data_IF_660643310362
#
_entry.id   IF_660643310362
#
_cell.length_a   1.000
_cell.length_b   1.000
_cell.length_c   1.000
_cell.angle_alpha   90.00
_cell.angle_beta   90.00
_cell.angle_gamma   90.00
#
_symmetry.space_group_name_H-M   'P 1'
#
loop_
_entity.id
_entity.type
_entity.pdbx_description
1 polymer ?
#
# COMPACT_ATOMS: atom_id res chain seq x y z
N UNK A 1 4.76 -9.39 -21.62
CA UNK A 1 4.42 -8.41 -20.60
C UNK A 1 2.85 -7.74 -20.41
N UNK A 2 2.07 -7.37 -19.83
CA UNK A 2 0.62 -7.22 -20.11
C UNK A 2 0.56 -5.52 -19.94
N UNK A 3 0.86 -4.74 -20.58
CA UNK A 3 1.31 -3.35 -20.28
C UNK A 3 0.19 -2.28 -19.53
N UNK A 4 -1.14 -3.33 -19.54
CA UNK A 4 -2.47 -3.10 -18.76
C UNK A 4 -2.25 -3.39 -16.98
N UNK A 5 -1.16 -4.34 -17.35
CA UNK A 5 -1.19 -4.89 -15.57
C UNK A 5 -0.08 -3.09 -14.63
N UNK A 6 0.50 -2.69 -15.72
CA UNK A 6 1.37 -2.16 -15.10
C UNK A 6 1.05 -0.77 -14.96
N UNK A 7 -0.08 -0.35 -15.09
CA UNK A 7 -1.10 1.10 -15.48
C UNK A 7 -1.70 1.25 -14.17
N UNK A 8 -2.02 -0.08 -13.33
CA UNK A 8 -2.73 0.16 -12.04
C UNK A 8 -1.30 0.93 -11.30
N UNK A 9 -0.13 0.66 -11.32
CA UNK A 9 0.79 1.38 -10.58
C UNK A 9 1.44 2.44 -10.81
N UNK A 10 1.03 2.99 -11.95
CA UNK A 10 1.52 4.60 -12.30
C UNK A 10 0.54 5.38 -11.25
N UNK A 11 0.76 6.57 -11.34
CA UNK A 11 0.45 7.87 -10.86
C UNK A 11 -1.35 7.70 -11.88
N UNK A 12 -2.07 8.39 -10.74
CA UNK A 12 -3.72 8.47 -11.37
C UNK A 12 -3.48 9.66 -11.91
N UNK A 13 -2.64 11.00 -11.36
CA UNK A 13 -2.41 12.19 -12.09
C UNK A 13 -1.93 12.14 -13.41
N UNK A 14 -0.72 11.66 -13.38
CA UNK A 14 -0.08 11.89 -14.54
C UNK A 14 0.49 10.70 -16.01
N UNK A 15 -0.12 9.70 -15.38
CA UNK A 15 -0.46 8.05 -16.25
C UNK A 15 0.68 7.52 -16.15
N UNK A 16 1.92 8.38 -15.29
CA UNK A 16 3.38 7.43 -15.54
C UNK A 16 3.58 6.97 -14.67
N UNK A 17 4.67 6.18 -14.68
CA UNK A 17 5.42 5.22 -13.65
C UNK A 17 6.33 6.50 -12.32
N UNK A 18 5.70 6.34 -11.39
CA UNK A 18 6.42 6.68 -10.15
C UNK A 18 7.84 7.47 -10.29
N UNK A 19 8.57 8.70 -10.11
CA UNK A 19 9.71 8.33 -10.47
C UNK A 19 10.95 8.30 -9.42
N UNK A 20 10.39 9.44 -8.10
CA UNK A 20 10.90 9.18 -7.04
C UNK A 20 10.42 8.77 -5.82
N UNK A 21 11.38 8.40 -4.67
CA UNK A 21 10.77 8.12 -3.46
C UNK A 21 10.23 9.35 -2.66
N UNK A 22 8.60 9.54 -2.02
CA UNK A 22 8.13 10.30 -1.48
C UNK A 22 8.76 10.80 -0.11
N UNK A 23 9.80 9.91 0.57
CA UNK A 23 10.15 10.29 1.97
C UNK A 23 12.13 10.79 1.63
N UNK A 24 12.62 9.98 1.01
CA UNK A 24 14.18 10.97 0.69
C UNK A 24 14.24 11.28 -0.90
N UNK A 25 13.53 11.38 -1.82
CA UNK A 25 13.92 12.10 -3.05
C UNK A 25 14.36 10.88 -4.17
N UNK A 26 15.12 9.75 -3.59
CA UNK A 26 15.71 9.15 -4.80
C UNK A 26 15.19 8.54 -5.57
N UNK A 27 15.57 8.88 -6.91
CA UNK A 27 15.01 8.24 -8.24
C UNK A 27 15.01 7.04 -8.52
N UNK A 28 13.70 6.42 -8.36
CA UNK A 28 13.46 4.93 -8.27
C UNK A 28 13.67 4.22 -9.36
N UNK A 29 14.40 4.87 -10.64
CA UNK A 29 14.79 4.58 -11.58
C UNK A 29 16.17 4.29 -12.36
N UNK A 30 16.85 4.76 -11.03
CA UNK A 30 18.59 4.76 -11.14
C UNK A 30 18.91 3.59 -10.60
N UNK A 31 18.46 2.72 -9.50
CA UNK A 31 18.68 1.75 -9.17
C UNK A 31 17.72 0.71 -9.32
N UNK A 32 17.71 0.18 -10.58
CA UNK A 32 17.26 -1.10 -10.98
C UNK A 32 16.71 -2.29 -9.95
N UNK A 33 17.79 -2.71 -9.86
CA UNK A 33 18.07 -3.33 -7.96
C UNK A 33 17.25 -2.98 -7.05
N UNK A 34 16.77 -1.77 -6.85
CA UNK A 34 16.42 -1.22 -5.44
C UNK A 34 14.25 -1.23 -5.67
N UNK A 35 13.47 -2.62 -4.46
CA UNK A 35 12.86 -2.62 -4.37
C UNK A 35 11.90 -1.07 -3.89
N UNK A 36 10.62 -0.80 -4.68
CA UNK A 36 9.94 0.02 -4.04
C UNK A 36 8.01 -0.29 -4.27
N UNK A 37 7.36 -0.08 -3.16
CA UNK A 37 6.24 0.26 -2.79
C UNK A 37 5.46 0.83 -3.52
N UNK A 38 4.54 0.80 -4.28
CA UNK A 38 3.37 1.83 -4.27
C UNK A 38 2.20 1.56 -3.74
N UNK A 39 1.74 2.38 -3.21
CA UNK A 39 0.37 2.85 -2.46
C UNK A 39 -0.34 3.65 -3.05
N UNK A 40 -1.59 3.27 -3.21
CA UNK A 40 -2.91 3.91 -3.90
C UNK A 40 -4.06 3.78 -2.83
N UNK A 41 -4.89 5.08 -2.75
CA UNK A 41 -6.19 4.94 -1.99
C UNK A 41 -7.07 5.59 -2.72
N UNK A 42 -8.41 4.61 -2.65
CA UNK A 42 -9.42 5.20 -3.58
C UNK A 42 -10.79 5.34 -2.83
N UNK A 43 -11.54 6.05 -3.13
CA UNK A 43 -12.90 6.47 -2.71
C UNK A 43 -13.91 6.27 -4.27
N UNK A 44 -14.22 4.98 -3.91
CA UNK A 44 -15.40 5.11 -5.50
C UNK A 44 -14.18 4.21 -6.56
N UNK A 45 -14.45 5.51 -7.49
CA UNK A 45 -13.47 5.15 -8.73
C UNK A 45 -12.26 6.50 -8.71
N UNK A 46 -12.46 7.26 -7.58
CA UNK A 46 -11.41 8.29 -6.95
C UNK A 46 -10.07 8.17 -6.92
N UNK A 47 -9.04 8.05 -7.22
CA UNK A 47 -7.73 8.10 -6.21
C UNK A 47 -7.28 9.26 -5.64
N UNK A 48 -7.40 9.05 -4.30
CA UNK A 48 -7.39 10.28 -3.61
C UNK A 48 -5.97 10.34 -2.88
N UNK A 49 -5.41 9.33 -2.91
CA UNK A 49 -3.67 9.51 -2.04
C UNK A 49 -3.33 8.03 -2.84
N UNK A 50 -1.83 8.45 -3.19
CA UNK A 50 -1.31 7.73 -3.88
C UNK A 50 0.47 8.23 -3.92
N UNK A 51 1.21 7.51 -3.54
CA UNK A 51 2.91 7.55 -3.29
C UNK A 51 4.00 6.85 -3.91
N UNK A 52 4.53 6.70 -4.12
CA UNK A 52 5.75 5.80 -4.31
C UNK A 52 6.90 5.93 -2.98
N UNK A 53 7.18 4.61 -2.13
CA UNK A 53 8.64 4.69 -1.37
C UNK A 53 9.51 3.47 -1.36
N UNK A 54 10.71 3.89 -1.46
CA UNK A 54 11.53 2.95 -1.49
C UNK A 54 11.82 2.23 -1.06
N UNK A 55 12.02 0.96 -0.26
CA UNK A 55 12.03 -0.22 0.36
C UNK A 55 13.27 0.36 2.19
N UNK A 56 14.05 1.21 1.67
CA UNK A 56 15.04 1.68 2.52
C UNK A 56 14.18 2.41 3.70
N UNK A 57 13.34 3.27 2.81
CA UNK A 57 12.40 4.32 3.76
C UNK A 57 11.62 3.59 4.42
N UNK A 58 10.63 2.64 3.87
CA UNK A 58 9.85 1.77 4.41
C UNK A 58 9.74 1.01 5.64
N UNK A 59 11.62 0.14 5.25
CA UNK A 59 11.98 -0.54 6.43
C UNK A 59 12.53 -0.14 7.54
N UNK A 60 12.90 1.34 7.46
CA UNK A 60 13.80 2.40 8.51
C UNK A 60 12.11 2.77 9.46
N UNK A 61 10.94 3.23 8.65
CA UNK A 61 9.53 3.36 8.95
C UNK A 61 9.02 2.34 9.93
N UNK A 62 9.08 0.92 9.30
CA UNK A 62 8.74 -0.18 10.00
C UNK A 62 9.34 -0.38 11.45
N UNK A 63 10.51 -0.22 11.35
CA UNK A 63 11.50 -0.27 12.38
C UNK A 63 11.28 0.62 13.57
N UNK A 64 10.35 1.57 13.34
CA UNK A 64 10.11 3.00 14.36
C UNK A 64 8.61 2.21 15.03
N UNK A 65 7.81 1.25 14.58
CA UNK A 65 6.94 0.72 15.21
C UNK A 65 6.62 0.07 16.19
N UNK A 66 6.13 0.34 17.34
CA UNK A 66 6.27 -0.33 18.77
C UNK A 66 6.28 -1.90 18.12
N UNK A 67 6.68 -2.61 19.30
CA UNK A 67 6.85 -4.17 18.92
C UNK A 67 5.11 -4.57 19.07
N UNK A 68 4.22 -4.10 20.28
CA UNK A 68 3.07 -4.64 19.92
C UNK A 68 2.72 -4.12 18.76
N UNK A 69 2.44 -3.05 17.95
CA UNK A 69 2.15 -2.86 16.39
C UNK A 69 2.58 -3.92 15.26
N UNK A 70 3.82 -3.87 15.23
CA UNK A 70 4.80 -5.19 14.53
C UNK A 70 4.14 -7.04 14.68
N UNK A 71 3.84 -6.95 15.57
CA UNK A 71 3.47 -8.03 16.16
C UNK A 71 1.78 -8.37 15.33
N UNK A 72 0.68 -7.23 16.03
CA UNK A 72 -0.46 -7.06 15.92
C UNK A 72 -0.43 -7.02 13.74
N UNK A 73 0.04 -6.72 13.28
CA UNK A 73 0.29 -6.56 11.84
C UNK A 73 0.21 -7.68 10.97
N UNK A 74 1.94 -8.14 11.81
CA UNK A 74 2.46 -9.90 11.20
C UNK A 74 1.14 -10.76 11.54
N UNK A 75 0.40 -10.96 12.95
CA UNK A 75 -0.83 -11.37 12.99
C UNK A 75 -1.73 -11.49 12.46
N UNK A 76 -2.19 -10.33 11.70
CA UNK A 76 -3.08 -9.86 10.37
C UNK A 76 -2.79 -10.52 9.03
N UNK A 77 -1.66 -10.16 9.32
CA UNK A 77 -1.30 -10.74 7.70
C UNK A 77 -1.56 -11.85 7.35
N UNK A 78 -1.05 -13.03 8.74
CA UNK A 78 -0.72 -14.17 8.66
C UNK A 78 -2.17 -14.98 8.40
N UNK A 79 -3.18 -14.45 9.39
CA UNK A 79 -3.99 -15.27 9.84
C UNK A 79 -5.27 -14.45 9.09
N UNK A 80 -5.43 -13.35 8.62
CA UNK A 80 -6.88 -12.64 8.14
C UNK A 80 -6.30 -12.69 6.50
N UNK A 81 -5.35 -11.92 5.88
CA UNK A 81 -4.96 -12.13 4.20
C UNK A 81 -4.17 -13.30 3.98
N UNK A 82 -3.80 -13.99 4.96
CA UNK A 82 -3.18 -15.11 4.85
C UNK A 82 -2.08 -15.50 3.44
N UNK A 83 -1.17 -14.72 3.84
CA UNK A 83 -0.21 -14.07 2.11
C UNK A 83 0.33 -15.63 1.85
N UNK A 84 1.11 -16.51 2.74
CA UNK A 84 1.51 -17.73 2.28
C UNK A 84 0.29 -18.22 1.41
N UNK A 85 0.00 -18.46 1.19
CA UNK A 85 -1.25 -18.85 0.92
C UNK A 85 -1.53 -18.84 -0.52
N UNK A 86 -2.15 -17.45 -0.67
CA UNK A 86 -2.96 -16.54 -1.39
C UNK A 86 -1.21 -16.38 -2.17
N UNK A 87 -0.13 -16.24 -2.25
CA UNK A 87 1.17 -16.45 -2.85
C UNK A 87 1.37 -17.66 -3.66
N UNK A 88 1.05 -19.01 -3.13
CA UNK A 88 1.22 -20.02 -3.35
C UNK A 88 -0.31 -20.07 -4.67
N UNK A 89 -1.01 -19.68 -4.65
CA UNK A 89 -2.25 -19.67 -5.23
C UNK A 89 -1.72 -18.70 -6.72
N UNK A 90 -1.59 -17.65 -6.47
CA UNK A 90 -1.68 -16.32 -7.78
C UNK A 90 -0.45 -15.96 -7.93
N UNK A 91 1.15 -16.41 -7.78
CA UNK A 91 2.28 -15.92 -8.36
C UNK A 91 2.58 -16.55 -9.07
N UNK A 92 2.16 -17.85 -9.29
CA UNK A 92 2.06 -18.74 -10.85
C UNK A 92 1.70 -18.52 -11.89
N UNK A 93 1.07 -17.81 -11.94
CA UNK A 93 0.14 -17.18 -13.37
C UNK A 93 0.40 -16.11 -13.15
N UNK A 94 0.99 -14.93 -12.87
CA UNK A 94 1.39 -13.30 -13.11
C UNK A 94 0.81 -12.67 -13.56
N UNK A 95 -0.69 -12.56 -12.96
CA UNK A 95 -1.42 -11.99 -13.72
C UNK A 95 -2.21 -11.12 -12.07
N UNK A 96 -2.39 -9.77 -12.08
CA UNK A 96 -2.68 -8.95 -11.72
C UNK A 96 -3.91 -8.67 -11.22
N UNK A 97 -5.11 -9.15 -11.92
CA UNK A 97 -6.79 -9.20 -11.62
C UNK A 97 -6.84 -10.12 -10.21
N UNK A 98 -6.78 -11.19 -10.16
CA UNK A 98 -7.00 -11.86 -9.02
C UNK A 98 -6.15 -11.85 -7.84
N UNK A 99 -5.42 -10.57 -7.71
CA UNK A 99 -4.76 -9.75 -6.63
C UNK A 99 -5.26 -8.94 -5.97
N UNK A 100 -6.29 -7.74 -6.79
CA UNK A 100 -6.92 -6.85 -6.46
C UNK A 100 -8.05 -6.85 -6.89
N UNK A 101 -8.62 -7.73 -7.50
CA UNK A 101 -10.34 -7.88 -7.48
C UNK A 101 -11.08 -7.64 -6.25
N UNK A 102 -10.65 -8.34 -5.20
CA UNK A 102 -10.85 -8.23 -4.26
C UNK A 102 -10.08 -7.93 -3.00
N UNK A 103 -10.88 -7.67 -1.93
CA UNK A 103 -10.46 -7.29 -0.44
C UNK A 103 -9.31 -8.79 0.30
N UNK A 104 -7.64 -8.35 -0.16
CA UNK A 104 -7.07 -9.53 0.23
C UNK A 104 -7.61 -10.29 1.86
N UNK A 105 -8.48 -9.62 2.76
CA UNK A 105 -8.55 -9.70 4.04
C UNK A 105 -9.82 -10.40 4.63
N UNK A 106 -11.18 -10.14 3.81
CA UNK A 106 -12.26 -10.52 3.78
C UNK A 106 -13.08 -10.75 2.61
N UNK A 107 -12.52 -11.06 1.37
CA UNK A 107 -12.84 -11.22 0.17
C UNK A 107 -13.93 -10.16 -0.64
N UNK A 108 -13.76 -9.42 0.07
CA UNK A 108 -15.26 -8.35 -0.18
C UNK A 108 -14.59 -7.84 -1.84
N UNK A 109 -15.81 -7.80 -2.97
CA UNK A 109 -15.09 -7.07 -4.35
C UNK A 109 -14.92 -5.84 -4.13
N UNK A 110 -13.94 -5.35 -4.88
CA UNK A 110 -13.22 -4.13 -4.58
C UNK A 110 -14.30 -3.00 -5.56
N UNK A 111 -15.07 -3.56 -6.34
CA UNK A 111 -16.57 -2.98 -7.15
C UNK A 111 -16.94 -2.44 -5.72
N UNK A 112 -17.71 -3.55 -4.93
CA UNK A 112 -18.63 -3.19 -3.78
C UNK A 112 -18.05 -2.38 -2.66
N UNK A 113 -16.64 -1.92 -2.55
CA UNK A 113 -15.90 -1.47 -1.40
C UNK A 113 -15.84 0.35 -1.71
N UNK A 114 -16.70 0.58 -0.11
CA UNK A 114 -16.62 2.40 -0.40
C UNK A 114 -15.48 3.03 -0.81
N UNK A 115 -14.23 2.48 -0.09
CA UNK A 115 -13.33 3.03 0.34
C UNK A 115 -12.28 1.58 -0.54
N UNK A 116 -10.89 1.80 -1.01
CA UNK A 116 -9.77 0.87 -0.98
C UNK A 116 -8.66 0.97 -1.10
N UNK A 117 -7.28 0.39 -0.53
CA UNK A 117 -6.27 0.54 -1.19
C UNK A 117 -5.73 -0.55 -1.74
N UNK A 118 -4.59 -0.23 -3.27
CA UNK A 118 -4.27 -1.72 -3.50
C UNK A 118 -2.47 -0.53 -3.07
N UNK A 119 -2.20 -1.52 -2.96
CA UNK A 119 -0.38 -1.76 -2.74
C UNK A 119 -0.03 -3.11 -3.93
N UNK A 120 1.18 -2.13 -4.20
CA UNK A 120 2.10 -3.24 -5.49
C UNK A 120 3.67 -3.11 -4.74
N UNK A 121 4.58 -3.76 -4.94
CA UNK A 121 5.64 -3.75 -4.83
C UNK A 121 6.23 -3.69 -6.15
N UNK A 122 7.24 -3.41 -7.04
CA UNK A 122 7.89 -2.73 -8.04
C UNK A 122 9.49 -3.30 -8.20
N UNK A 123 10.47 -3.45 -8.84
CA UNK A 123 11.62 -3.43 -9.20
C UNK A 123 11.63 -2.94 -10.70
N UNK A 124 12.15 -1.71 -10.69
CA UNK A 124 11.63 -0.76 -11.88
C UNK A 124 10.26 -1.07 -12.70
N UNK A 125 10.13 -1.45 -13.65
CA UNK A 125 8.89 -1.64 -14.26
C UNK A 125 8.45 -2.65 -14.11
N UNK A 126 8.70 -3.91 -13.27
CA UNK A 126 7.98 -4.96 -13.09
C UNK A 126 7.48 -4.93 -11.90
N UNK A 127 6.19 -5.83 -11.73
CA UNK A 127 5.25 -6.11 -11.08
C UNK A 127 6.34 -7.51 -10.22
N UNK A 128 6.43 -7.27 -8.48
CA UNK A 128 6.96 -8.19 -7.97
C UNK A 128 5.20 -9.12 -7.34
N UNK A 129 5.14 -10.38 -7.89
CA UNK A 129 4.19 -10.88 -7.06
C UNK A 129 4.12 -12.12 -6.20
N UNK A 130 5.03 -11.43 -4.76
CA UNK A 130 5.03 -12.31 -3.45
C UNK A 130 5.54 -11.46 -2.50
N UNK A 131 4.79 -11.51 -1.79
CA UNK A 131 3.47 -11.34 -1.53
C UNK A 131 2.51 -10.20 -1.89
N UNK A 132 3.03 -9.56 -2.92
CA UNK A 132 2.02 -8.51 -3.07
C UNK A 132 1.92 -9.18 -4.77
N UNK A 133 0.90 -8.12 -5.74
CA UNK A 133 -0.15 -6.82 -5.38
C UNK A 133 -0.88 -7.36 -4.03
N UNK A 134 -1.64 -6.47 -3.32
CA UNK A 134 -2.48 -6.60 -2.33
C UNK A 134 -4.02 -5.31 -2.98
N UNK A 135 -4.96 -6.02 -2.48
CA UNK A 135 -6.07 -4.88 -2.33
C UNK A 135 -6.79 -5.10 -0.75
N UNK A 136 -6.84 -3.84 -0.22
CA UNK A 136 -7.57 -3.76 1.39
C UNK A 136 -8.74 -2.66 1.54
N UNK A 137 -9.95 -3.11 1.23
CA UNK A 137 -11.31 -2.24 1.62
C UNK A 137 -11.01 -1.69 3.25
N UNK A 138 -11.34 -0.45 3.15
CA UNK A 138 -11.66 0.40 3.91
C UNK A 138 -12.05 -0.16 5.31
N UNK A 139 -12.79 -1.12 5.35
CA UNK A 139 -13.16 -1.88 6.81
C UNK A 139 -12.28 -2.24 7.20
N UNK A 140 -11.47 -3.35 6.46
CA UNK A 140 -9.84 -3.67 6.97
C UNK A 140 -8.65 -2.86 6.91
N UNK A 141 -8.94 -2.03 6.50
CA UNK A 141 -7.79 -0.55 6.97
C UNK A 141 -7.84 -0.23 8.36
N UNK A 142 -9.64 -0.10 8.58
CA UNK A 142 -9.61 0.70 9.43
C UNK A 142 -9.66 -1.04 11.09
N UNK A 143 -9.89 -1.68 10.57
CA UNK A 143 -9.57 -3.04 11.81
C UNK A 143 -7.91 -3.04 12.01
N UNK A 144 -7.39 -2.84 11.05
CA UNK A 144 -5.30 -2.76 11.10
C UNK A 144 -5.22 -1.44 12.11
N UNK A 145 -5.71 -0.58 11.66
CA UNK A 145 -5.66 1.01 12.63
C UNK A 145 -5.73 0.59 14.18
N UNK A 146 -7.07 0.17 13.79
CA UNK A 146 -7.64 -0.16 15.37
C UNK A 146 -6.42 -1.27 16.38
N UNK A 147 -5.24 -1.81 15.69
CA UNK A 147 -4.85 -2.71 16.45
C UNK A 147 -3.35 -2.34 16.81
N UNK A 148 -3.59 -0.85 16.12
CA UNK A 148 -1.96 -0.55 16.38
C UNK A 148 -1.80 0.68 17.35
N UNK A 149 -0.70 0.96 18.15
CA UNK A 149 -0.28 1.67 19.34
C UNK A 149 -0.51 3.16 18.85
N UNK A 150 -0.60 3.71 19.81
CA UNK A 150 -0.65 5.19 19.33
C UNK A 150 0.81 6.02 18.69
N UNK A 151 1.65 5.40 19.40
CA UNK A 151 2.97 5.60 18.75
C UNK A 151 3.38 5.30 16.99
N UNK A 152 2.82 4.30 16.96
CA UNK A 152 2.92 3.99 15.71
C UNK A 152 1.86 4.92 14.49
N UNK A 153 0.74 5.29 14.70
CA UNK A 153 -0.44 5.62 14.59
C UNK A 153 0.50 7.02 14.13
N UNK A 154 0.84 7.61 15.27
CA UNK A 154 1.98 8.66 15.28
C UNK A 154 2.80 8.64 13.98
N UNK A 155 3.42 8.00 13.80
CA UNK A 155 4.59 7.52 12.74
C UNK A 155 3.82 7.81 11.80
N UNK A 156 2.52 7.30 11.46
CA UNK A 156 1.95 7.53 10.21
C UNK A 156 1.48 8.83 9.81
N UNK A 157 0.88 9.61 11.16
CA UNK A 157 0.52 10.89 10.89
C UNK A 157 1.64 11.97 10.93
N UNK A 158 2.88 11.62 11.20
CA UNK A 158 3.88 12.25 11.23
C UNK A 158 4.27 12.12 9.50
N UNK A 159 4.66 10.84 8.81
CA UNK A 159 5.14 10.64 7.30
C UNK A 159 3.29 11.69 6.77
N UNK A 160 2.21 11.09 6.42
CA UNK A 160 1.45 11.97 5.71
C UNK A 160 1.76 13.59 6.08
N UNK A 161 1.93 13.98 7.25
CA UNK A 161 2.37 15.52 7.74
C UNK A 161 3.15 16.02 6.66
N UNK A 162 4.46 15.42 6.78
CA UNK A 162 5.81 15.64 6.23
C UNK A 162 5.79 15.69 5.28
N UNK A 163 5.23 14.80 4.08
CA UNK A 163 5.52 14.16 2.28
C UNK A 163 4.09 14.46 1.37
N UNK A 164 3.15 14.71 2.44
CA UNK A 164 2.05 15.46 1.43
C UNK A 164 1.13 16.76 1.96
N UNK A 165 0.88 17.93 0.98
CA UNK A 165 0.84 19.33 1.36
C UNK A 165 -0.57 19.19 1.46
N UNK A 166 -0.85 18.61 3.17
CA UNK A 166 -2.34 18.63 3.88
C UNK A 166 -1.71 19.35 4.93
N UNK A 167 -3.26 20.84 4.84
CA UNK A 167 -2.65 21.36 6.10
C UNK A 167 -3.52 20.78 6.82
N UNK A 168 -2.87 20.92 8.36
CA UNK A 168 -2.97 20.55 9.53
C UNK A 168 -4.38 20.04 9.86
N UNK A 169 -4.56 18.35 9.93
CA UNK A 169 -5.74 18.40 10.71
C UNK A 169 -7.20 17.63 9.34
N UNK A 170 -6.59 18.18 7.80
CA UNK A 170 -7.74 17.79 6.73
C UNK A 170 -7.42 16.17 6.90
N UNK A 171 -6.11 16.26 6.60
CA UNK A 171 -5.90 14.48 6.57
C UNK A 171 -7.03 13.57 7.35
N UNK A 172 -7.88 13.78 8.53
CA UNK A 172 -8.51 13.01 9.04
C UNK A 172 -9.73 12.92 8.59
N UNK A 173 -10.43 13.79 7.46
CA UNK A 173 -11.30 13.90 6.66
C UNK A 173 -11.35 12.66 5.49
N UNK A 174 -9.89 12.25 5.72
CA UNK A 174 -9.69 11.99 4.12
C UNK A 174 -10.12 9.75 5.04
N UNK A 175 -10.78 8.96 4.03
CA UNK A 175 -10.84 7.56 4.34
C UNK A 175 -9.47 7.18 5.06
N UNK A 176 -9.60 6.53 6.34
CA UNK A 176 -8.85 5.76 7.17
C UNK A 176 -7.69 7.01 7.41
N UNK A 177 -8.09 8.09 7.93
CA UNK A 177 -7.53 9.41 8.20
C UNK A 177 -6.09 9.33 7.29
N UNK A 178 -6.11 9.21 6.35
CA UNK A 178 -5.09 8.99 5.35
C UNK A 178 -4.24 8.07 5.77
N UNK A 179 -3.85 7.47 6.78
CA UNK A 179 -3.21 6.40 7.29
C UNK A 179 -2.69 5.49 5.95
N UNK A 180 -1.80 5.17 5.67
CA UNK A 180 -1.71 3.94 4.46
C UNK A 180 -1.43 2.75 5.27
N UNK A 181 -2.48 1.75 5.20
CA UNK A 181 -2.66 0.47 5.52
C UNK A 181 -1.48 -0.53 5.42
N UNK A 182 -0.81 -0.24 3.58
CA UNK A 182 -0.28 -0.94 3.25
C UNK A 182 1.60 -0.08 3.01
N UNK A 183 1.92 -0.40 4.44
CA UNK A 183 3.58 -0.48 4.28
C UNK A 183 4.53 -1.70 5.19
#
# INVERSE_FOLDING_TARGET
MDSKSQSYFHSSETGKPFEDCISCGLSLKEDPDLPFLVAKTFQGDECIFEYAICEHCRANMAQEFSDESQQALATFFTQRVRLEERSQLLSPAKLIEPWIQQCAACDTPRSKAKSYSLGGILLGDTIIYDPYPLCLCGDCEEEIQSLLSQQTLGIWDDFVQTNFDCPPGQHQDLPNKGRPALL
#
